data_IF_549947650124
#
_entry.id   IF_549947650124
#
_cell.length_a   1.000
_cell.length_b   1.000
_cell.length_c   1.000
_cell.angle_alpha   90.00
_cell.angle_beta   90.00
_cell.angle_gamma   90.00
#
_symmetry.space_group_name_H-M   'P 1'
#
loop_
_entity.id
_entity.type
_entity.pdbx_description
1 polymer ?
#
# COMPACT_ATOMS: atom_id res chain seq x y z
N UNK A 1 -29.63 30.44 28.87
CA UNK A 1 -29.31 29.28 28.25
C UNK A 1 -28.99 29.73 26.86
N UNK A 2 -29.98 30.88 25.44
CA UNK A 2 -29.49 30.97 24.47
C UNK A 2 -28.01 31.43 23.95
N UNK A 3 -27.25 32.16 24.43
CA UNK A 3 -25.92 32.48 24.83
C UNK A 3 -24.66 31.28 24.88
N UNK A 4 -25.35 30.16 25.20
CA UNK A 4 -23.93 29.29 25.46
C UNK A 4 -24.31 27.93 24.60
N UNK A 5 -25.73 28.42 23.54
CA UNK A 5 -25.60 27.28 22.58
C UNK A 5 -25.23 27.87 21.35
N UNK A 6 -24.85 29.07 21.53
CA UNK A 6 -24.18 29.95 20.19
C UNK A 6 -22.59 29.52 20.21
N UNK A 7 -21.99 28.78 21.28
CA UNK A 7 -20.65 29.47 21.44
C UNK A 7 -20.38 27.91 21.68
N UNK A 8 -21.27 26.75 21.95
CA UNK A 8 -21.23 25.12 21.29
C UNK A 8 -21.10 25.02 20.31
N UNK A 9 -21.71 25.50 19.74
CA UNK A 9 -22.17 24.87 18.02
C UNK A 9 -21.13 26.09 17.44
N UNK A 10 -20.12 26.89 17.57
CA UNK A 10 -18.98 27.87 17.33
C UNK A 10 -17.65 26.27 17.16
N UNK A 11 -17.56 26.00 18.47
CA UNK A 11 -16.63 25.09 18.75
C UNK A 11 -16.66 24.11 17.93
N UNK A 12 -18.14 23.30 17.98
CA UNK A 12 -18.37 22.26 17.31
C UNK A 12 -17.87 21.94 15.79
N UNK A 13 -18.12 23.71 15.35
CA UNK A 13 -17.86 23.49 13.86
C UNK A 13 -16.19 23.59 13.43
N UNK A 14 -15.92 24.48 13.93
CA UNK A 14 -14.17 24.38 14.17
C UNK A 14 -13.63 23.05 14.38
N UNK A 15 -13.91 21.83 15.36
CA UNK A 15 -13.54 21.11 15.82
C UNK A 15 -13.61 20.13 14.34
N UNK A 16 -14.88 20.07 13.84
CA UNK A 16 -14.81 19.09 12.33
C UNK A 16 -14.01 19.67 11.23
N UNK A 17 -14.13 20.86 11.34
CA UNK A 17 -13.10 21.40 10.37
C UNK A 17 -11.54 21.45 10.10
N UNK A 18 -11.14 21.50 11.22
CA UNK A 18 -9.33 20.91 11.76
C UNK A 18 -9.50 19.48 11.62
N UNK A 19 -10.75 18.60 11.28
CA UNK A 19 -10.43 17.01 11.18
C UNK A 19 -10.61 16.67 10.32
N UNK A 20 -10.64 17.60 8.99
CA UNK A 20 -10.58 17.46 7.29
C UNK A 20 -9.34 17.44 6.75
N UNK A 21 -8.69 16.03 7.42
CA UNK A 21 -7.48 15.75 6.13
C UNK A 21 -6.49 16.92 6.03
N UNK A 22 -4.95 16.78 7.62
CA UNK A 22 -3.94 17.22 6.95
C UNK A 22 -3.30 16.02 5.52
N UNK A 23 -3.14 16.95 4.73
CA UNK A 23 -2.26 15.74 3.61
C UNK A 23 -1.00 16.20 4.24
N UNK A 24 -1.12 15.27 4.73
CA UNK A 24 0.64 15.22 5.15
C UNK A 24 1.58 15.04 3.56
N UNK A 25 2.09 16.20 3.54
CA UNK A 25 3.30 16.53 2.65
C UNK A 25 4.61 15.22 3.17
N UNK A 26 4.21 13.72 3.22
CA UNK A 26 5.31 12.88 3.25
C UNK A 26 6.07 12.38 1.95
N UNK A 27 7.45 12.23 2.09
CA UNK A 27 7.79 11.97 0.56
C UNK A 27 7.38 9.87 0.03
N UNK A 28 7.32 9.43 1.42
CA UNK A 28 6.73 8.49 1.81
C UNK A 28 5.83 8.18 2.52
N UNK A 29 5.28 6.83 2.09
CA UNK A 29 4.06 6.37 2.95
C UNK A 29 4.20 4.92 3.31
N UNK A 30 3.47 3.94 3.92
CA UNK A 30 3.86 2.10 4.15
C UNK A 30 2.16 1.93 4.52
N UNK A 31 1.73 1.25 4.08
CA UNK A 31 -0.02 1.17 4.74
C UNK A 31 0.29 0.12 6.04
N UNK A 32 -0.70 -0.38 6.37
CA UNK A 32 -0.67 -1.42 7.74
C UNK A 32 0.06 -2.57 6.87
N UNK A 33 0.43 -3.62 7.78
CA UNK A 33 0.61 -4.69 7.49
C UNK A 33 -0.51 -5.96 7.60
N UNK A 34 -0.53 -6.38 6.77
CA UNK A 34 -1.72 -7.40 6.05
C UNK A 34 -1.00 -8.79 6.56
N UNK A 35 -1.38 -9.77 7.29
CA UNK A 35 -1.10 -11.61 7.15
C UNK A 35 -2.01 -12.27 6.86
N UNK A 36 -1.58 -13.46 5.92
CA UNK A 36 -2.28 -14.04 5.44
C UNK A 36 -1.91 -15.93 6.00
N UNK A 37 -2.80 -16.85 5.86
CA UNK A 37 -1.97 -18.10 5.65
C UNK A 37 -2.45 -18.49 6.93
N UNK A 38 -2.06 -20.41 7.30
CA UNK A 38 -0.70 -20.85 6.26
C UNK A 38 -1.23 -21.41 5.09
N UNK A 39 -0.43 -21.39 3.45
CA UNK A 39 -0.85 -21.63 2.62
C UNK A 39 0.41 -22.85 2.03
N UNK A 40 -0.03 -23.83 1.63
CA UNK A 40 1.39 -24.90 1.83
C UNK A 40 2.33 -25.22 2.52
N UNK A 41 2.16 -24.67 3.90
CA UNK A 41 2.70 -24.87 4.72
C UNK A 41 3.84 -23.71 5.17
N UNK A 42 3.27 -22.06 4.65
CA UNK A 42 3.50 -21.36 4.43
C UNK A 42 2.71 -19.83 5.29
N UNK A 43 3.35 -19.29 5.81
CA UNK A 43 2.29 -17.89 6.60
C UNK A 43 3.05 -16.73 6.16
N UNK A 44 2.14 -15.57 5.55
CA UNK A 44 2.89 -15.12 4.71
C UNK A 44 1.89 -12.98 5.11
N UNK A 45 2.84 -12.41 5.34
CA UNK A 45 2.53 -11.07 5.65
C UNK A 45 2.93 -10.28 4.33
N UNK A 46 1.98 -8.92 3.97
CA UNK A 46 2.17 -8.35 2.53
C UNK A 46 1.84 -7.01 3.20
N UNK A 47 2.63 -5.68 2.43
CA UNK A 47 2.38 -4.29 2.53
C UNK A 47 2.47 -3.41 1.26
N UNK A 48 1.32 -2.15 1.15
CA UNK A 48 2.52 -1.81 -0.05
C UNK A 48 2.98 -0.35 0.70
N UNK A 49 3.98 0.17 -0.24
CA UNK A 49 4.40 1.80 0.52
C UNK A 49 4.09 2.16 -1.15
N UNK A 50 3.75 4.15 -1.14
CA UNK A 50 3.66 4.84 -1.98
C UNK A 50 4.80 5.94 -1.84
N UNK A 51 5.95 6.45 -2.96
CA UNK A 51 6.36 7.23 -2.59
C UNK A 51 6.49 8.47 -3.72
N UNK A 52 6.68 9.47 -2.97
CA UNK A 52 6.19 10.96 -4.00
C UNK A 52 7.69 11.57 -3.66
N UNK A 53 8.77 11.60 -2.74
CA UNK A 53 9.59 12.35 -2.82
C UNK A 53 10.92 12.77 -3.97
N UNK A 54 11.77 11.45 -3.94
CA UNK A 54 12.64 11.21 -5.42
C UNK A 54 12.59 10.82 -6.44
N UNK A 55 10.90 10.22 -6.10
CA UNK A 55 10.50 9.27 -7.77
C UNK A 55 9.20 8.95 -7.32
N UNK A 56 8.27 9.29 -8.02
CA UNK A 56 7.12 8.58 -7.93
C UNK A 56 6.81 6.75 -8.43
N UNK A 57 6.82 5.93 -6.96
CA UNK A 57 6.13 5.30 -7.19
C UNK A 57 5.44 3.95 -6.07
N UNK A 58 4.89 2.96 -6.90
CA UNK A 58 3.81 2.27 -5.52
C UNK A 58 5.19 1.28 -5.56
N UNK A 59 5.44 0.28 -4.47
CA UNK A 59 5.75 -0.67 -3.90
C UNK A 59 4.98 -1.58 -3.65
N UNK A 60 4.83 -3.44 -3.49
CA UNK A 60 4.26 -4.26 -2.86
C UNK A 60 5.39 -4.86 -2.19
N UNK A 61 5.40 -5.27 -0.94
CA UNK A 61 6.39 -6.33 -0.28
C UNK A 61 5.43 -7.66 0.02
N UNK A 62 6.10 -8.88 -0.23
CA UNK A 62 5.46 -9.92 0.33
C UNK A 62 6.59 -10.69 1.64
N UNK A 63 6.80 -11.19 2.33
CA UNK A 63 7.48 -11.54 3.61
C UNK A 63 6.96 -12.70 3.99
N UNK A 64 8.04 -13.96 4.88
CA UNK A 64 6.99 -14.89 5.51
C UNK A 64 7.31 -14.23 7.05
N UNK A 65 6.22 -14.77 7.38
CA UNK A 65 5.98 -14.70 8.82
C UNK A 65 6.80 -15.14 9.55
N UNK A 66 7.44 -16.36 9.47
CA UNK A 66 8.40 -17.66 10.01
C UNK A 66 9.88 -16.90 10.25
N UNK A 67 10.56 -17.78 10.71
CA UNK A 67 11.91 -17.60 10.11
C UNK A 67 11.89 -18.75 8.73
N UNK A 68 13.70 -18.45 8.23
CA UNK A 68 13.69 -18.94 7.27
C UNK A 68 12.93 -18.62 5.77
N UNK A 69 13.52 -19.80 4.84
CA UNK A 69 12.76 -18.64 3.65
C UNK A 69 11.91 -19.73 2.91
N UNK A 70 11.03 -19.12 2.24
CA UNK A 70 9.90 -19.87 1.29
C UNK A 70 10.75 -20.08 -0.32
N UNK A 71 10.29 -21.46 -0.71
CA UNK A 71 10.80 -22.00 -1.92
C UNK A 71 10.99 -20.73 -2.97
N UNK A 72 11.53 -20.75 -4.38
CA UNK A 72 11.33 -20.56 -5.27
C UNK A 72 9.65 -20.81 -5.97
N UNK A 73 9.22 -19.15 -6.57
CA UNK A 73 7.84 -19.46 -7.22
C UNK A 73 6.84 -18.97 -6.12
N UNK A 74 6.64 -19.53 -4.75
CA UNK A 74 5.69 -19.69 -3.94
C UNK A 74 5.65 -18.32 -3.34
N UNK A 75 6.26 -17.23 -3.98
CA UNK A 75 5.74 -15.99 -3.15
C UNK A 75 5.51 -15.17 -4.73
N UNK A 76 4.73 -14.40 -4.99
CA UNK A 76 4.43 -13.53 -5.99
C UNK A 76 3.58 -11.82 -5.46
N UNK A 77 4.06 -11.06 -6.18
CA UNK A 77 3.68 -9.16 -5.63
C UNK A 77 3.36 -9.00 -6.88
N UNK A 78 2.64 -8.14 -7.21
CA UNK A 78 2.05 -6.99 -7.96
C UNK A 78 1.73 -5.50 -7.35
N UNK A 79 2.83 -4.62 -7.85
CA UNK A 79 2.53 -3.13 -7.26
C UNK A 79 1.49 -2.62 -8.09
N UNK A 80 0.46 -1.44 -7.46
CA UNK A 80 -0.38 -0.56 -8.05
C UNK A 80 -0.33 0.49 -7.55
N UNK A 81 -0.30 1.37 -8.54
CA UNK A 81 -0.25 3.21 -7.92
C UNK A 81 -1.25 3.77 -8.58
N UNK A 82 -1.85 3.95 -7.50
CA UNK A 82 -3.28 5.25 -7.60
C UNK A 82 -3.40 6.80 -7.98
N UNK A 83 -3.61 7.32 -8.54
CA UNK A 83 -3.54 8.89 -8.82
C UNK A 83 -5.84 9.19 -8.10
N UNK A 84 -5.73 9.36 -7.18
CA UNK A 84 -6.93 9.98 -6.57
C UNK A 84 -7.87 8.97 -7.08
N UNK A 85 -7.60 7.54 -6.37
CA UNK A 85 -8.15 6.38 -6.68
C UNK A 85 -8.23 5.69 -7.58
N UNK A 86 -7.87 6.56 -8.74
CA UNK A 86 -7.66 5.95 -10.16
C UNK A 86 -6.32 5.12 -10.35
N UNK A 87 -6.26 3.83 -10.76
CA UNK A 87 -5.39 3.09 -10.80
C UNK A 87 -4.41 3.88 -11.84
N UNK A 88 -3.29 4.29 -11.55
CA UNK A 88 -2.05 5.30 -12.83
C UNK A 88 -1.56 3.78 -13.46
N UNK A 89 -1.02 2.92 -13.03
CA UNK A 89 -0.13 1.84 -13.54
C UNK A 89 -0.04 0.79 -12.41
N UNK A 90 0.39 -0.12 -12.66
CA UNK A 90 0.67 -1.61 -12.12
C UNK A 90 1.83 -2.29 -12.91
N UNK A 91 2.22 -2.78 -12.06
CA UNK A 91 3.16 -4.25 -12.80
C UNK A 91 2.53 -5.36 -13.14
N UNK A 92 2.98 -6.23 -14.07
CA UNK A 92 2.81 -7.56 -14.02
C UNK A 92 2.97 -8.25 -12.55
N UNK A 93 2.62 -9.56 -12.50
CA UNK A 93 2.77 -10.30 -11.51
C UNK A 93 3.91 -11.22 -11.46
N UNK A 94 4.74 -10.63 -10.18
CA UNK A 94 6.33 -11.48 -10.37
C UNK A 94 6.33 -12.37 -9.46
N UNK A 95 6.89 -13.57 -9.60
CA UNK A 95 6.94 -14.11 -8.58
C UNK A 95 8.30 -14.50 -7.99
N UNK A 96 8.89 -15.14 -7.00
CA UNK A 96 10.68 -15.72 -6.53
C UNK A 96 10.81 -16.34 -7.02
N UNK A 97 12.65 -15.86 -7.82
CA UNK A 97 12.91 -16.85 -8.44
C UNK A 97 14.20 -17.64 -8.14
N UNK A 98 13.81 -17.45 -6.80
CA UNK A 98 14.97 -18.26 -5.33
C UNK A 98 14.37 -18.06 -4.45
N UNK A 99 14.58 -19.18 -3.33
CA UNK A 99 14.53 -19.23 -1.91
C UNK A 99 14.27 -18.22 -1.76
N UNK A 100 13.82 -17.26 -0.87
CA UNK A 100 13.57 -15.55 0.00
C UNK A 100 13.13 -15.77 1.46
N UNK A 101 13.36 -15.27 1.75
CA UNK A 101 12.42 -14.70 3.16
C UNK A 101 11.65 -13.71 2.72
N UNK A 102 11.40 -12.74 1.40
CA UNK A 102 10.71 -12.00 1.01
C UNK A 102 10.67 -11.75 -0.48
N UNK A 103 9.72 -10.96 -0.88
CA UNK A 103 9.90 -10.03 -2.12
C UNK A 103 9.47 -8.72 -2.52
N UNK A 104 10.09 -7.99 -3.36
CA UNK A 104 9.56 -7.10 -2.98
C UNK A 104 9.41 -5.93 -4.86
N UNK A 105 8.20 -5.74 -5.07
CA UNK A 105 8.19 -5.15 -6.55
C UNK A 105 7.66 -3.66 -6.66
N UNK A 106 8.30 -2.67 -7.13
CA UNK A 106 8.06 -1.28 -7.15
C UNK A 106 7.68 -1.00 -8.65
N UNK A 107 6.71 -0.20 -9.03
CA UNK A 107 5.91 0.55 -10.26
C UNK A 107 7.26 1.17 -10.50
N UNK A 108 7.44 1.01 -11.78
CA UNK A 108 8.95 2.24 -12.29
C UNK A 108 9.06 2.82 -11.85
N UNK A 109 10.12 3.89 -11.23
CA UNK A 109 10.12 5.35 -11.03
C UNK A 109 10.34 6.34 -11.85
N UNK A 110 9.97 6.24 -12.75
CA UNK A 110 9.65 6.93 -14.39
C UNK A 110 8.06 6.73 -15.00
N UNK A 111 7.29 7.05 -13.50
CA UNK A 111 5.75 7.21 -13.94
C UNK A 111 5.55 8.79 -14.45
N UNK A 112 6.29 9.37 -15.23
CA UNK A 112 6.09 10.40 -16.47
C UNK A 112 4.68 10.54 -17.00
N UNK A 113 3.72 9.62 -17.27
CA UNK A 113 2.23 9.72 -17.53
C UNK A 113 1.66 9.64 -15.90
N UNK A 114 1.69 9.86 -14.98
CA UNK A 114 0.87 9.88 -13.69
C UNK A 114 0.73 11.75 -13.92
N UNK A 115 1.57 12.55 -13.29
CA UNK A 115 1.87 13.88 -13.69
C UNK A 115 2.02 14.30 -11.95
N UNK A 116 1.32 15.59 -11.32
CA UNK A 116 1.45 15.87 -10.04
C UNK A 116 -0.24 15.72 -10.01
N UNK A 117 -0.30 15.15 -8.36
CA UNK A 117 -1.86 14.94 -7.83
C UNK A 117 -1.50 13.95 -6.76
N UNK A 118 -2.40 13.19 -6.00
CA UNK A 118 -2.65 12.70 -4.58
C UNK A 118 -2.42 11.26 -5.08
N UNK A 119 -1.40 10.47 -4.38
CA UNK A 119 -0.91 9.25 -4.88
C UNK A 119 -1.25 8.42 -3.46
N UNK A 120 -1.71 6.77 -3.82
CA UNK A 120 -1.74 5.96 -2.96
C UNK A 120 -0.95 4.54 -3.70
N UNK A 121 -0.71 3.76 -2.68
CA UNK A 121 -0.64 2.15 -3.48
C UNK A 121 -1.48 1.17 -2.75
N UNK A 122 -1.81 0.56 -3.13
CA UNK A 122 -2.49 -1.21 -2.91
C UNK A 122 -2.25 -2.21 -3.99
N UNK A 123 -1.04 -3.12 -3.40
CA UNK A 123 -0.67 -4.29 -3.98
C UNK A 123 -1.73 -5.38 -4.30
N UNK A 124 -1.26 -6.53 -4.90
CA UNK A 124 -0.97 -7.80 -4.91
C UNK A 124 -0.18 -8.66 -4.13
N UNK A 125 -0.48 -9.93 -3.76
CA UNK A 125 0.43 -10.67 -2.89
C UNK A 125 -0.17 -11.98 -3.46
N UNK A 126 0.32 -13.03 -4.72
CA UNK A 126 0.08 -14.33 -4.88
C UNK A 126 0.89 -15.30 -3.58
N UNK A 127 0.42 -16.45 -3.22
CA UNK A 127 0.78 -17.05 -2.45
C UNK A 127 0.53 -19.05 -3.19
N UNK A 128 1.87 -19.20 -3.24
CA UNK A 128 0.90 -20.95 -3.86
C UNK A 128 0.57 -22.13 -3.24
N UNK A 129 -0.50 -22.65 -4.02
CA UNK A 129 -1.01 -23.30 -2.65
C UNK A 129 -1.89 -25.35 -3.53
N UNK A 130 -0.33 -24.93 -4.54
CA UNK A 130 -0.01 -26.64 -4.61
C UNK A 130 -0.69 -26.75 -6.18
N UNK A 131 -2.05 -26.06 -6.50
CA UNK A 131 -2.60 -25.71 -8.13
C UNK A 131 -2.11 -24.57 -8.48
N UNK A 132 -1.48 -23.73 -8.37
CA UNK A 132 -1.38 -21.87 -8.55
C UNK A 132 -1.45 -21.14 -7.62
N UNK A 133 -2.16 -20.09 -7.59
CA UNK A 133 -1.71 -18.98 -6.73
C UNK A 133 -3.01 -18.51 -5.41
N UNK A 134 -3.36 -18.49 -4.97
CA UNK A 134 -4.14 -17.67 -4.18
C UNK A 134 -4.08 -16.16 -3.92
N UNK A 135 -4.50 -15.17 -4.32
CA UNK A 135 -4.39 -13.81 -3.92
C UNK A 135 -4.71 -13.00 -3.04
N UNK A 136 -4.15 -12.21 -2.40
CA UNK A 136 -4.36 -11.18 -0.80
C UNK A 136 -4.27 -9.63 -1.68
N UNK A 137 -5.23 -8.83 -1.30
CA UNK A 137 -4.48 -7.35 -1.62
C UNK A 137 -3.88 -7.51 -0.28
N UNK A 138 -2.97 -5.96 -0.73
CA UNK A 138 -2.42 -5.55 0.58
C UNK A 138 -3.27 -4.43 1.08
N UNK A 139 -3.01 -3.64 2.61
CA UNK A 139 -4.25 -2.67 2.51
C UNK A 139 -3.48 -1.43 1.82
N UNK A 140 -4.19 -0.28 1.86
CA UNK A 140 -4.23 1.12 0.87
C UNK A 140 -3.22 1.84 1.71
N UNK A 141 -2.26 2.40 1.28
CA UNK A 141 -1.61 3.28 2.19
C UNK A 141 -2.15 4.47 1.91
N UNK A 142 -1.70 5.62 3.41
CA UNK A 142 -2.12 7.01 3.09
C UNK A 142 -1.56 7.58 2.19
N UNK A 143 -2.42 8.68 1.34
CA UNK A 143 -2.33 9.18 0.45
C UNK A 143 -1.26 10.26 0.63
N UNK A 144 -0.42 10.29 -0.36
CA UNK A 144 1.12 11.23 -0.37
C UNK A 144 0.49 12.23 -1.95
N UNK A 145 1.13 13.17 -1.56
CA UNK A 145 1.05 14.52 -2.71
C UNK A 145 2.23 14.38 -3.61
N UNK A 146 2.35 14.80 -4.74
CA UNK A 146 3.39 15.41 -5.46
C UNK A 146 2.80 16.67 -6.28
N UNK A 147 4.15 17.57 -5.73
CA UNK A 147 3.97 18.76 -6.58
C UNK A 147 3.75 18.93 -7.77
#
# INVERSE_FOLDING_TARGET
MKNQLKLLTGTFVVGVLLGMGTIAMAGTATSNTGYYGPINGYSYSNFAKVSTDTYLYGQTRVDNQASGSIPSGYMGAKARLYKSDVLCYETDLYYSNSASSGIGVSTQSYSTGCGSGTYSSKGISAAYNGNGYDLYNTFVTPYQSQP
#
